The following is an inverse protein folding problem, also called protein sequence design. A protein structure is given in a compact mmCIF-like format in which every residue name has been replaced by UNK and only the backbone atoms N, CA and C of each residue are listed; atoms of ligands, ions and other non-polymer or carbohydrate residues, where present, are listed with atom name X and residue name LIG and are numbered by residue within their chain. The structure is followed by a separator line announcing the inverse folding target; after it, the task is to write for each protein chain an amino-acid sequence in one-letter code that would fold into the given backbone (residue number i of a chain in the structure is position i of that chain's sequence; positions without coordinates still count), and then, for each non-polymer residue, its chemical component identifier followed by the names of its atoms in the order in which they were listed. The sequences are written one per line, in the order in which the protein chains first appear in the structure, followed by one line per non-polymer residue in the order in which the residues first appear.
data_IF_565111869837
#
_entry.id   IF_565111869837
#
_cell.length_a   1.000
_cell.length_b   1.000
_cell.length_c   1.000
_cell.angle_alpha   90.00
_cell.angle_beta   90.00
_cell.angle_gamma   90.00
#
_symmetry.space_group_name_H-M   'P 1'
#
loop_
_entity.id
_entity.type
_entity.pdbx_description
1 polymer ?
#
# COMPACT_ATOMS: atom_id res chain seq x y z
N UNK A 1 -11.01 7.25 -14.84
CA UNK A 1 -9.49 8.19 -14.48
C UNK A 1 -8.98 7.36 -12.93
N UNK A 2 -8.16 8.08 -12.91
CA UNK A 2 -7.12 6.96 -11.28
C UNK A 2 -7.13 8.23 -10.25
N UNK A 3 -7.87 7.47 -8.95
CA UNK A 3 -7.60 8.44 -8.14
C UNK A 3 -7.23 7.91 -7.22
N UNK A 4 -5.97 7.82 -6.15
CA UNK A 4 -5.20 7.04 -4.95
C UNK A 4 -5.51 8.01 -3.53
N UNK A 5 -6.09 7.14 -2.71
CA UNK A 5 -6.51 7.82 -1.22
C UNK A 5 -5.70 6.69 -0.90
N UNK A 6 -4.69 7.43 0.09
CA UNK A 6 -3.73 6.87 0.88
C UNK A 6 -2.98 8.26 2.26
N UNK A 7 -3.20 7.79 3.28
CA UNK A 7 -2.52 8.50 4.47
C UNK A 7 -1.83 7.54 5.33
N UNK A 8 -0.83 7.54 5.62
CA UNK A 8 0.25 6.52 6.24
C UNK A 8 -0.55 7.40 8.09
N UNK A 9 -0.14 8.52 8.22
CA UNK A 9 -0.54 8.59 9.39
C UNK A 9 -1.98 8.92 10.12
N UNK A 10 -2.90 8.13 8.99
CA UNK A 10 -4.27 7.66 9.46
C UNK A 10 -4.23 6.38 9.52
N UNK A 11 -4.56 6.00 10.65
CA UNK A 11 -4.56 4.72 11.65
C UNK A 11 -5.78 3.72 10.35
N UNK A 12 -6.57 3.88 10.27
CA UNK A 12 -7.52 3.42 8.77
C UNK A 12 -6.84 3.07 7.73
N UNK A 13 -5.78 3.41 7.34
CA UNK A 13 -4.91 3.17 5.89
C UNK A 13 -3.73 2.57 6.39
N UNK A 14 -2.82 2.47 7.75
CA UNK A 14 -1.99 2.16 8.45
C UNK A 14 -2.16 1.94 9.58
N UNK A 15 -2.12 0.62 10.07
CA UNK A 15 -2.02 0.01 12.03
C UNK A 15 -1.20 -1.07 12.16
N UNK A 16 -0.24 -0.96 13.03
CA UNK A 16 0.36 0.37 13.37
C UNK A 16 1.07 1.77 12.55
N UNK A 17 0.90 2.72 13.15
CA UNK A 17 1.72 4.09 12.72
C UNK A 17 3.45 4.16 13.13
N UNK A 18 4.17 4.82 12.54
CA UNK A 18 5.56 4.96 13.33
C UNK A 18 6.36 4.13 13.13
N UNK A 19 7.23 4.12 14.64
CA UNK A 19 8.19 3.36 14.78
C UNK A 19 7.70 1.57 15.59
N UNK A 20 7.71 0.90 15.33
CA UNK A 20 7.37 -0.63 15.92
C UNK A 20 8.36 -1.61 16.36
N UNK A 21 7.28 -2.49 17.21
CA UNK A 21 8.08 -3.66 17.90
C UNK A 21 8.64 -4.23 16.56
N UNK A 22 9.48 -4.94 16.63
CA UNK A 22 10.09 -6.19 15.91
C UNK A 22 8.70 -7.08 15.66
N UNK A 23 8.52 -7.66 14.71
CA UNK A 23 7.57 -9.06 14.54
C UNK A 23 6.19 -8.45 14.91
N UNK A 24 5.72 -7.59 14.61
CA UNK A 24 4.32 -6.82 15.09
C UNK A 24 3.54 -6.81 14.24
N UNK A 25 2.33 -7.38 14.05
CA UNK A 25 1.55 -7.38 12.65
C UNK A 25 1.26 -6.04 12.58
N UNK A 26 1.11 -5.29 11.12
CA UNK A 26 0.86 -4.04 10.40
C UNK A 26 -0.38 -4.46 9.29
N UNK A 27 -1.08 -3.53 9.39
CA UNK A 27 -2.16 -3.30 8.26
C UNK A 27 -2.07 -2.57 7.34
N UNK A 28 -2.11 -2.80 6.14
CA UNK A 28 -2.23 -1.48 5.36
C UNK A 28 -3.24 -1.73 4.42
N UNK A 29 -3.86 -0.64 3.76
CA UNK A 29 -5.34 0.09 3.25
C UNK A 29 -4.43 0.79 2.31
N UNK A 30 -5.06 0.43 1.05
CA UNK A 30 -5.31 1.19 -0.07
C UNK A 30 -6.64 1.54 -0.63
N UNK A 31 -7.07 2.69 -0.94
CA UNK A 31 -8.48 2.77 -2.04
C UNK A 31 -8.05 3.64 -2.98
N UNK A 32 -8.60 2.89 -4.19
CA UNK A 32 -8.20 3.25 -5.45
C UNK A 32 -9.68 3.59 -6.23
N UNK A 33 -9.79 4.61 -6.52
CA UNK A 33 -10.45 4.96 -7.41
C UNK A 33 -10.63 4.74 -8.98
N UNK A 34 -11.04 3.51 -9.89
CA UNK A 34 -11.17 3.89 -11.43
C UNK A 34 -12.20 2.87 -11.67
N UNK A 35 -12.35 3.74 -13.47
CA UNK A 35 -13.70 3.05 -14.07
C UNK A 35 -13.22 1.56 -14.55
N UNK A 36 -12.11 0.74 -14.45
CA UNK A 36 -11.44 -0.35 -15.05
C UNK A 36 -11.15 -0.85 -13.56
N UNK A 37 -10.60 -2.28 -13.79
CA UNK A 37 -10.15 -3.70 -13.04
C UNK A 37 -9.26 -3.08 -12.71
N UNK A 38 -8.59 -3.04 -11.18
CA UNK A 38 -7.29 -2.31 -10.59
C UNK A 38 -7.14 -3.60 -9.83
N UNK A 39 -5.46 -4.14 -10.06
CA UNK A 39 -4.79 -4.90 -9.05
C UNK A 39 -3.70 -3.84 -8.25
N UNK A 40 -3.68 -4.29 -7.05
CA UNK A 40 -2.77 -3.29 -6.26
C UNK A 40 -1.98 -4.60 -5.06
N UNK A 41 -0.41 -3.90 -5.15
CA UNK A 41 0.28 -4.83 -4.42
C UNK A 41 1.48 -3.34 -3.79
N UNK A 42 1.99 -3.80 -2.69
CA UNK A 42 2.81 -2.99 -2.06
C UNK A 42 4.30 -3.73 -2.04
N UNK A 43 5.56 -3.01 -2.46
CA UNK A 43 6.52 -3.23 -2.17
C UNK A 43 7.14 -2.52 -0.97
N UNK A 44 8.10 -3.39 -0.31
CA UNK A 44 8.44 -3.43 0.82
C UNK A 44 10.10 -4.10 0.92
N UNK A 45 10.72 -3.11 1.08
CA UNK A 45 12.24 -3.25 0.89
C UNK A 45 12.84 -4.20 -0.52
N UNK A 46 11.99 -3.83 -1.29
CA UNK A 46 11.98 -4.41 -2.62
C UNK A 46 11.45 -5.80 -2.51
N UNK A 47 10.57 -6.49 -1.52
CA UNK A 47 9.82 -7.17 -2.19
C UNK A 47 8.28 -6.93 -2.48
N UNK A 48 7.59 -7.51 -3.29
CA UNK A 48 6.34 -7.21 -3.64
C UNK A 48 5.62 -7.75 -3.18
N UNK A 49 4.17 -7.56 -2.79
CA UNK A 49 3.25 -8.28 -1.69
C UNK A 49 2.31 -8.10 -2.30
N UNK A 50 1.36 -9.04 -3.31
CA UNK A 50 -0.40 -8.38 -3.40
C UNK A 50 -0.95 -8.32 -2.39
N UNK A 51 -1.47 -7.10 -2.96
CA UNK A 51 -2.55 -6.71 -2.07
C UNK A 51 -4.14 -7.63 -2.39
N UNK A 52 -5.18 -7.88 -1.41
CA UNK A 52 -6.15 -8.47 -1.37
C UNK A 52 -7.56 -7.78 -1.49
N UNK A 53 -7.96 -7.58 -2.45
CA UNK A 53 -9.12 -6.72 -2.97
C UNK A 53 -10.59 -7.00 -1.49
N UNK A 54 -10.74 -6.15 -0.67
CA UNK A 54 -11.74 -6.00 0.30
C UNK A 54 -13.07 -6.34 -0.11
N UNK A 55 -13.26 -4.80 -0.78
CA UNK A 55 -14.18 -4.50 -1.31
C UNK A 55 -14.04 -3.74 -2.70
N UNK A 56 -15.74 -3.48 -3.18
CA UNK A 56 -15.65 -2.90 -4.48
C UNK A 56 -17.10 -2.16 -4.40
N UNK A 57 -17.25 -0.86 -4.48
CA UNK A 57 -18.26 -0.01 -4.41
C UNK A 57 -18.23 1.38 -5.59
N UNK A 58 -19.15 0.90 -6.64
CA UNK A 58 -19.46 1.66 -8.06
C UNK A 58 -17.84 1.33 -8.40
N UNK A 59 -17.03 2.69 -8.27
CA UNK A 59 -15.76 2.52 -8.94
C UNK A 59 -14.62 2.56 -8.01
N UNK A 60 -14.83 2.38 -6.89
CA UNK A 60 -13.85 2.68 -5.00
C UNK A 60 -13.57 1.26 -5.14
N UNK A 61 -12.47 1.13 -5.20
CA UNK A 61 -11.81 -0.55 -4.99
C UNK A 61 -10.85 -0.56 -4.07
N UNK A 62 -11.34 -0.99 -2.38
CA UNK A 62 -10.64 -1.20 -1.80
C UNK A 62 -9.75 -2.42 -1.29
N UNK A 63 -8.15 -2.08 -0.84
CA UNK A 63 -7.18 -3.19 -0.83
C UNK A 63 -6.68 -3.10 0.75
N UNK A 64 -6.56 -4.49 1.28
CA UNK A 64 -6.18 -4.61 2.27
C UNK A 64 -4.58 -5.52 1.97
N UNK A 65 -3.91 -5.44 2.82
CA UNK A 65 -2.35 -6.62 3.27
C UNK A 65 -2.44 -6.47 5.09
N UNK A 66 -1.98 -7.51 5.04
CA UNK A 66 -1.50 -7.76 6.92
C UNK A 66 -0.20 -8.70 6.87
N UNK A 67 0.60 -7.87 7.57
CA UNK A 67 2.11 -8.24 7.47
C UNK A 67 2.79 -8.11 8.69
N UNK A 68 4.07 -8.84 9.24
CA UNK A 68 4.90 -8.65 10.01
C UNK A 68 6.04 -7.60 10.03
N UNK A 69 6.25 -6.54 11.09
CA UNK A 69 7.66 -6.00 10.83
C UNK A 69 8.74 -6.84 10.68
N UNK A 70 10.00 -6.65 9.82
CA UNK A 70 11.27 -7.22 9.89
C UNK A 70 11.39 -7.96 11.67
N UNK A 71 11.82 -8.87 11.78
CA UNK A 71 12.50 -9.80 13.09
C UNK A 71 13.63 -9.15 13.47
N UNK A 72 13.67 -8.18 12.75
CA UNK A 72 15.72 -7.34 13.17
C UNK A 72 14.97 -5.86 13.35
N UNK A 73 15.34 -5.01 14.00
CA UNK A 73 15.51 -3.81 14.08
C UNK A 73 15.83 -2.65 12.73
N UNK A 74 15.31 -1.81 12.16
CA UNK A 74 15.65 -1.76 10.89
C UNK A 74 14.67 -0.49 9.79
N UNK A 75 14.76 0.37 9.25
CA UNK A 75 14.14 0.55 8.31
C UNK A 75 13.11 -0.15 7.63
N UNK A 76 11.93 -0.10 7.14
CA UNK A 76 11.07 -0.47 6.41
C UNK A 76 10.13 0.30 5.19
N UNK A 77 10.80 0.43 4.04
CA UNK A 77 10.85 1.78 3.42
C UNK A 77 9.57 0.76 2.51
N UNK A 78 8.46 1.48 1.71
CA UNK A 78 7.41 1.34 0.84
C UNK A 78 6.56 2.17 0.07
N UNK A 79 6.75 1.87 -0.99
CA UNK A 79 5.25 2.01 -2.37
C UNK A 79 3.98 1.11 -2.38
N UNK A 80 3.20 1.84 -2.95
CA UNK A 80 2.09 0.84 -3.57
C UNK A 80 2.52 0.62 -5.01
N UNK A 81 1.86 -0.36 -5.96
CA UNK A 81 2.12 -0.32 -7.12
C UNK A 81 0.63 -1.12 -7.84
N UNK A 82 -0.25 0.10 -8.16
CA UNK A 82 -1.65 -0.14 -8.40
C UNK A 82 -1.61 -0.13 -10.02
N UNK A 83 -1.92 -1.54 -10.56
CA UNK A 83 -2.15 -2.04 -11.98
C UNK A 83 -3.35 -1.95 -12.39
N UNK A 84 -3.42 -0.92 -13.76
CA UNK A 84 -4.84 -1.32 -14.64
C UNK A 84 -4.79 -1.61 -15.82
N UNK A 85 -5.20 -2.28 -17.02
CA UNK A 85 -5.36 -2.47 -18.25
C UNK A 85 -4.63 -1.88 -19.12
N UNK A 86 -4.40 -0.58 -18.87
CA UNK A 86 -3.74 0.56 -19.30
C UNK A 86 -2.36 1.04 -19.12
N UNK A 87 -2.52 1.41 -17.64
CA UNK A 87 -1.11 1.87 -17.65
C UNK A 87 -0.61 0.87 -15.44
N UNK A 88 0.92 0.98 -15.02
CA UNK A 88 0.93 0.74 -14.09
C UNK A 88 1.24 2.21 -13.27
N UNK A 89 1.00 2.45 -12.15
CA UNK A 89 1.50 3.89 -11.50
C UNK A 89 2.14 3.54 -10.21
N UNK A 90 3.05 4.05 -9.69
CA UNK A 90 3.34 3.67 -7.89
C UNK A 90 3.24 5.32 -7.42
N UNK A 91 2.94 4.38 -6.05
CA UNK A 91 2.54 5.77 -4.99
C UNK A 91 2.98 5.55 -3.84
N UNK A 92 4.07 6.50 -3.45
CA UNK A 92 4.97 6.68 -2.09
C UNK A 92 5.90 6.64 -2.49
N UNK A 93 6.64 6.93 -1.50
CA UNK A 93 8.60 6.99 -1.50
C UNK A 93 9.16 5.79 -1.68
N UNK A 94 9.46 5.89 -2.90
CA UNK A 94 10.68 4.64 -3.42
C UNK A 94 12.14 5.70 -3.04
N UNK A 95 12.83 5.07 -2.98
CA UNK A 95 14.35 5.03 -2.58
C UNK A 95 14.76 6.39 -3.80
N UNK A 96 14.31 5.39 -5.09
CA UNK A 96 15.53 5.93 -6.38
C UNK A 96 14.46 6.93 -6.91
N UNK A 97 12.76 7.54 -6.81
CA UNK A 97 12.66 8.43 -6.85
C UNK A 97 11.95 8.93 -5.70
N UNK A 98 12.90 9.21 -5.33
CA UNK A 98 12.10 11.07 -4.37
C UNK A 98 11.01 11.56 -4.69
N UNK A 99 9.95 11.86 -4.01
CA UNK A 99 9.38 13.71 -3.52
C UNK A 99 8.48 12.51 -2.53
N UNK A 100 8.65 13.30 -1.13
CA UNK A 100 7.52 13.42 -0.60
C UNK A 100 7.82 13.06 1.29
#
# INVERSE_FOLDING_TARGET
MLEIFYNSRDTAYKSIFGAVQCATLIKFRIDVRCDAPVKAAIIINHIRHEMQMDSLTGDLSVFKLSLHSLHKPGLMYYHFEVSTPYHTVYYGNDMDMLQG
#
